data_IF_482590047779
#
_entry.id   IF_482590047779
#
_cell.length_a   1.000
_cell.length_b   1.000
_cell.length_c   1.000
_cell.angle_alpha   90.00
_cell.angle_beta   90.00
_cell.angle_gamma   90.00
#
_symmetry.space_group_name_H-M   'P 1'
#
loop_
_entity.id
_entity.type
_entity.pdbx_description
1 polymer ?
#
# COMPACT_ATOMS: atom_id res chain seq x y z
N UNK A 1 34.16 9.22 -53.51
CA UNK A 1 34.93 9.85 -52.15
C UNK A 1 34.32 10.98 -51.97
N UNK A 2 33.50 10.09 -50.33
CA UNK A 2 32.52 11.30 -49.47
C UNK A 2 33.48 12.01 -48.57
N UNK A 3 33.32 13.19 -48.92
CA UNK A 3 33.53 14.68 -48.22
C UNK A 3 32.76 14.71 -47.05
N UNK A 4 33.82 13.97 -46.05
CA UNK A 4 32.78 14.33 -44.76
C UNK A 4 33.65 15.41 -43.74
N UNK A 5 32.69 16.21 -43.75
CA UNK A 5 32.76 17.92 -42.96
C UNK A 5 33.14 17.80 -41.62
N UNK A 6 34.59 18.11 -40.85
CA UNK A 6 34.82 17.81 -39.97
C UNK A 6 33.78 18.37 -38.45
N UNK A 7 32.60 19.55 -39.44
CA UNK A 7 31.81 20.30 -38.56
C UNK A 7 30.30 19.17 -38.04
N UNK A 8 30.77 17.96 -38.43
CA UNK A 8 29.00 16.81 -38.34
C UNK A 8 29.62 15.70 -37.35
N UNK A 9 30.34 15.58 -37.01
CA UNK A 9 31.54 14.81 -36.08
C UNK A 9 31.33 15.38 -34.28
N UNK A 10 31.38 16.81 -34.35
CA UNK A 10 31.30 17.33 -33.52
C UNK A 10 30.01 17.68 -32.94
N UNK A 11 29.10 17.68 -33.33
CA UNK A 11 27.52 17.73 -33.01
C UNK A 11 26.63 17.16 -32.48
N UNK A 12 27.60 15.56 -33.23
CA UNK A 12 27.07 13.89 -32.70
C UNK A 12 27.48 13.55 -31.54
N UNK A 13 28.93 13.83 -30.85
CA UNK A 13 29.42 13.76 -29.70
C UNK A 13 28.79 14.78 -28.57
N UNK A 14 28.45 15.82 -28.76
CA UNK A 14 27.38 16.65 -27.90
C UNK A 14 26.47 16.04 -27.51
N UNK A 15 25.54 15.48 -28.53
CA UNK A 15 24.05 15.43 -28.67
C UNK A 15 24.40 13.47 -27.92
N UNK A 16 25.64 12.88 -27.85
CA UNK A 16 25.31 12.00 -27.33
C UNK A 16 25.64 11.96 -26.05
N UNK A 17 26.67 13.03 -25.39
CA UNK A 17 27.14 13.50 -24.05
C UNK A 17 25.22 13.92 -23.31
N UNK A 18 24.56 14.62 -24.51
CA UNK A 18 23.26 15.26 -23.42
C UNK A 18 22.60 14.37 -23.14
N UNK A 19 22.62 13.33 -24.14
CA UNK A 19 21.63 11.33 -23.70
C UNK A 19 21.97 10.84 -21.95
N UNK A 20 22.84 11.14 -21.53
CA UNK A 20 23.63 10.22 -20.73
C UNK A 20 23.41 10.93 -19.31
N UNK A 21 22.90 12.43 -19.09
CA UNK A 21 22.89 13.30 -18.25
C UNK A 21 21.77 13.02 -17.23
N UNK A 22 20.22 12.29 -17.40
CA UNK A 22 19.42 11.79 -16.92
C UNK A 22 19.82 10.94 -15.91
N UNK A 23 20.73 9.81 -16.15
CA UNK A 23 21.27 8.66 -15.06
C UNK A 23 21.58 9.16 -13.82
N UNK A 24 22.69 10.10 -13.97
CA UNK A 24 23.11 10.39 -12.62
C UNK A 24 23.04 11.56 -12.07
N UNK A 25 21.38 12.23 -12.17
CA UNK A 25 20.25 13.22 -11.69
C UNK A 25 19.60 12.17 -10.85
N UNK A 26 19.25 11.04 -10.57
CA UNK A 26 18.75 10.21 -9.81
C UNK A 26 19.69 9.55 -8.49
N UNK A 27 20.61 9.64 -8.50
CA UNK A 27 21.31 9.36 -7.22
C UNK A 27 20.98 10.48 -6.16
N UNK A 28 19.69 10.66 -5.66
CA UNK A 28 19.12 11.16 -4.45
C UNK A 28 19.64 10.14 -3.19
N UNK A 29 20.29 9.91 -2.93
CA UNK A 29 21.17 9.26 -1.69
C UNK A 29 19.63 9.26 -0.23
N UNK A 30 19.64 7.82 -0.46
CA UNK A 30 18.49 7.59 0.53
C UNK A 30 19.49 8.04 2.21
N UNK A 31 18.61 9.64 2.14
CA UNK A 31 18.65 9.85 3.59
C UNK A 31 18.51 9.01 4.81
N UNK A 32 19.18 7.97 5.15
CA UNK A 32 18.73 6.67 6.03
C UNK A 32 17.98 7.89 7.69
N UNK A 33 16.54 7.83 7.40
CA UNK A 33 16.31 8.50 8.32
C UNK A 33 16.31 7.43 9.71
N UNK A 34 15.91 7.71 11.40
CA UNK A 34 16.47 7.59 11.99
C UNK A 34 14.98 6.57 12.38
N UNK A 35 15.24 5.35 13.14
CA UNK A 35 13.84 4.44 13.26
C UNK A 35 12.65 5.04 13.90
N UNK A 36 13.10 6.34 15.00
CA UNK A 36 11.75 6.86 15.31
C UNK A 36 11.57 7.95 14.33
N UNK A 37 12.10 8.49 13.28
CA UNK A 37 11.70 9.16 12.03
C UNK A 37 10.68 8.86 11.23
N UNK A 38 10.96 7.37 10.88
CA UNK A 38 10.32 6.43 10.26
C UNK A 38 9.51 5.88 10.32
N UNK A 39 9.18 6.16 11.69
CA UNK A 39 7.92 5.38 12.46
C UNK A 39 6.93 6.57 12.39
N UNK A 40 7.11 7.99 13.03
CA UNK A 40 6.07 8.87 13.11
C UNK A 40 5.96 8.96 11.13
N UNK A 41 6.88 8.98 10.50
CA UNK A 41 6.48 9.38 9.08
C UNK A 41 5.35 7.94 8.72
N UNK A 42 5.41 7.16 9.45
CA UNK A 42 4.35 5.96 9.04
C UNK A 42 3.30 6.04 9.57
N UNK A 43 2.90 6.55 10.87
CA UNK A 43 1.94 7.25 11.10
C UNK A 43 1.19 8.06 10.97
N UNK A 44 2.13 9.26 10.24
CA UNK A 44 1.32 10.11 9.51
C UNK A 44 0.79 10.46 7.95
N UNK A 45 1.51 8.74 7.40
CA UNK A 45 0.54 8.61 6.24
C UNK A 45 -0.41 8.06 6.45
N UNK A 46 -0.29 6.85 7.15
CA UNK A 46 -1.51 6.40 7.86
C UNK A 46 -3.25 7.21 8.33
N UNK A 47 -2.36 8.18 9.24
CA UNK A 47 -3.26 9.27 9.21
C UNK A 47 -4.47 9.88 8.19
N UNK A 48 -3.31 10.23 7.31
CA UNK A 48 -3.60 11.22 6.44
C UNK A 48 -4.80 9.93 5.46
N UNK A 49 -4.19 9.03 5.24
CA UNK A 49 -4.91 8.02 4.06
C UNK A 49 -6.30 8.01 5.03
N UNK A 50 -6.14 7.04 6.09
CA UNK A 50 -7.61 7.50 6.89
C UNK A 50 -8.45 8.14 7.27
N UNK A 51 -8.17 9.63 7.68
CA UNK A 51 -8.04 10.72 7.84
C UNK A 51 -8.98 11.72 6.69
N UNK A 52 -8.08 11.77 5.65
CA UNK A 52 -8.36 12.39 4.16
C UNK A 52 -9.41 11.55 3.36
N UNK A 53 -8.07 10.76 2.59
CA UNK A 53 -8.32 9.79 1.40
C UNK A 53 -9.60 8.79 1.32
N UNK A 54 -9.88 8.51 2.76
CA UNK A 54 -10.67 7.26 2.58
C UNK A 54 -12.05 7.91 2.78
N UNK A 55 -12.25 9.13 3.83
CA UNK A 55 -14.00 10.12 3.77
C UNK A 55 -14.11 10.64 2.79
N UNK A 56 -13.02 11.14 1.65
CA UNK A 56 -12.85 11.25 0.47
C UNK A 56 -13.10 10.71 -0.97
N UNK A 57 -13.07 9.44 -0.71
CA UNK A 57 -13.33 8.13 -1.24
C UNK A 57 -14.61 7.96 -0.80
N UNK A 58 -15.45 8.07 0.07
CA UNK A 58 -16.98 7.70 0.79
C UNK A 58 -17.78 8.68 0.22
N UNK A 59 -16.71 9.91 0.60
CA UNK A 59 -18.34 11.15 0.12
C UNK A 59 -18.28 11.03 -1.53
N UNK A 60 -17.82 10.79 -2.46
CA UNK A 60 -17.68 10.43 -3.63
C UNK A 60 -18.44 8.61 -4.10
N UNK A 61 -19.08 8.02 -2.88
CA UNK A 61 -19.27 6.85 -3.23
C UNK A 61 -18.50 5.60 -4.01
N UNK A 62 -17.04 5.69 -4.07
CA UNK A 62 -16.59 5.26 -4.61
C UNK A 62 -15.85 3.81 -4.17
N UNK A 63 -16.63 2.82 -4.06
CA UNK A 63 -16.30 1.73 -3.30
C UNK A 63 -14.77 1.00 -3.94
N UNK A 64 -14.89 1.15 -5.24
CA UNK A 64 -13.07 0.70 -5.72
C UNK A 64 -11.95 1.87 -4.99
N UNK A 65 -12.29 2.96 -5.53
CA UNK A 65 -11.18 3.49 -4.49
C UNK A 65 -11.21 3.31 -2.83
N UNK A 66 -12.28 3.77 -2.24
CA UNK A 66 -12.55 3.11 -0.72
C UNK A 66 -11.92 1.81 -0.29
N UNK A 67 -11.84 0.74 -1.45
CA UNK A 67 -11.58 -0.66 -0.95
C UNK A 67 -10.00 -0.68 -1.11
N UNK A 68 -9.27 -0.27 -2.01
CA UNK A 68 -7.93 0.28 -2.46
C UNK A 68 -7.22 0.79 -1.49
N UNK A 69 -7.98 2.23 -0.73
CA UNK A 69 -7.24 2.87 -0.13
C UNK A 69 -7.20 2.49 1.35
N UNK A 70 -8.38 1.17 1.92
CA UNK A 70 -7.91 0.21 2.95
C UNK A 70 -6.94 -0.28 2.66
N UNK A 71 -6.73 -0.88 1.62
CA UNK A 71 -5.77 -2.52 0.96
C UNK A 71 -4.58 -1.74 1.85
N UNK A 72 -4.21 -0.15 0.91
CA UNK A 72 -3.07 0.73 1.38
C UNK A 72 -2.69 0.80 2.66
N UNK A 73 -3.60 1.72 3.33
CA UNK A 73 -3.92 1.73 4.58
C UNK A 73 -3.12 0.41 5.52
N UNK A 74 -3.93 -0.60 5.33
CA UNK A 74 -3.45 -2.21 6.21
C UNK A 74 -2.00 -2.50 5.14
N UNK A 75 -1.44 -2.01 4.62
CA UNK A 75 -0.15 -2.08 4.26
C UNK A 75 1.29 -1.58 4.52
N UNK A 76 0.71 -0.16 5.01
CA UNK A 76 1.62 0.71 5.88
C UNK A 76 1.23 0.46 7.49
N UNK A 77 0.49 -0.02 7.77
CA UNK A 77 0.16 -0.57 9.29
C UNK A 77 1.18 -2.09 9.10
N UNK A 78 0.91 -2.75 8.66
CA UNK A 78 2.41 -3.94 8.84
C UNK A 78 3.11 -3.55 8.77
N UNK A 79 3.81 -2.76 7.33
CA UNK A 79 5.45 -2.55 7.98
C UNK A 79 5.52 -1.33 8.98
N UNK A 80 4.35 -0.67 9.70
CA UNK A 80 4.73 0.11 10.68
C UNK A 80 5.04 -0.99 12.01
N UNK A 81 4.18 -1.97 12.03
CA UNK A 81 4.38 -3.29 13.15
C UNK A 81 5.76 -3.93 12.81
N UNK A 82 6.24 -3.57 11.67
CA UNK A 82 7.67 -5.19 11.26
C UNK A 82 8.79 -3.84 11.55
N UNK A 83 8.25 -2.47 11.97
CA UNK A 83 9.67 -1.29 12.06
C UNK A 83 9.50 -1.17 13.33
N UNK A 84 8.42 -0.79 13.87
CA UNK A 84 8.54 -0.22 14.92
C UNK A 84 8.01 -1.34 16.42
N UNK A 85 8.85 -1.44 17.04
CA UNK A 85 8.42 -2.26 18.07
C UNK A 85 7.30 -2.00 19.02
N UNK A 86 6.85 -0.77 19.47
CA UNK A 86 5.67 -0.74 19.81
C UNK A 86 4.34 -0.96 19.40
N UNK A 87 4.32 -1.14 18.05
CA UNK A 87 3.38 -1.27 17.07
C UNK A 87 2.84 -2.83 17.01
N UNK A 88 4.47 -3.71 17.09
CA UNK A 88 4.35 -5.24 17.11
C UNK A 88 3.53 -5.77 17.94
N UNK A 89 2.65 -5.62 19.07
CA UNK A 89 1.97 -5.87 20.24
C UNK A 89 0.89 -5.82 19.73
N UNK A 90 0.39 -4.86 19.07
CA UNK A 90 -0.99 -4.08 18.70
C UNK A 90 -1.65 -4.78 17.57
N UNK A 91 -0.57 -5.35 16.76
CA UNK A 91 -1.07 -6.31 15.70
C UNK A 91 -0.87 -7.55 16.43
N UNK A 92 -0.64 -7.99 17.22
CA UNK A 92 -0.75 -9.50 17.62
C UNK A 92 -2.44 -9.71 17.91
N UNK A 93 -2.95 -8.48 19.00
CA UNK A 93 -4.05 -8.57 19.83
C UNK A 93 -5.10 -7.98 18.31
N UNK A 94 -4.69 -7.08 17.29
CA UNK A 94 -5.67 -6.94 16.63
C UNK A 94 -5.83 -8.85 15.45
N UNK A 95 -4.69 -9.43 14.83
CA UNK A 95 -4.89 -10.59 14.53
C UNK A 95 -5.52 -12.01 15.73
N UNK A 96 -5.48 -11.80 16.68
CA UNK A 96 -6.26 -12.54 17.59
C UNK A 96 -7.60 -12.44 17.86
N UNK A 97 -8.07 -11.24 17.64
CA UNK A 97 -9.69 -10.53 17.78
C UNK A 97 -9.78 -10.80 15.93
N UNK A 98 -9.41 -10.63 15.32
CA UNK A 98 -9.52 -11.30 14.05
C UNK A 98 -9.81 -12.40 13.45
N UNK A 99 -9.20 -13.30 14.47
CA UNK A 99 -9.23 -15.07 14.20
C UNK A 99 -10.61 -15.51 14.95
N UNK A 100 -10.35 -14.72 16.06
CA UNK A 100 -11.97 -14.65 17.01
C UNK A 100 -13.26 -14.50 16.36
N UNK A 101 -13.15 -13.58 15.73
CA UNK A 101 -14.05 -12.91 14.38
C UNK A 101 -14.44 -14.01 13.36
N UNK A 102 -13.72 -14.34 13.22
CA UNK A 102 -13.68 -15.48 11.91
C UNK A 102 -14.34 -16.41 12.25
N UNK A 103 -13.95 -16.96 13.64
CA UNK A 103 -14.68 -18.18 14.35
C UNK A 103 -16.38 -17.74 14.69
N UNK A 104 -16.34 -16.70 15.43
CA UNK A 104 -17.71 -16.32 15.28
C UNK A 104 -18.85 -16.35 14.11
N UNK A 105 -17.75 -15.67 12.99
CA UNK A 105 -18.72 -16.05 11.76
C UNK A 105 -19.24 -17.16 11.19
N UNK A 106 -18.13 -18.26 11.35
CA UNK A 106 -18.54 -19.61 10.92
C UNK A 106 -19.09 -19.94 11.99
N UNK A 107 -19.61 -20.12 13.41
CA UNK A 107 -20.55 -20.97 13.94
C UNK A 107 -22.24 -19.62 13.45
N UNK A 108 -21.89 -18.26 13.55
CA UNK A 108 -23.31 -18.05 12.22
C UNK A 108 -23.64 -18.45 11.79
N UNK A 109 -22.93 -18.75 10.75
CA UNK A 109 -23.10 -19.13 9.07
C UNK A 109 -23.61 -20.75 9.44
N UNK A 110 -23.08 -21.30 10.64
CA UNK A 110 -23.65 -22.97 10.66
C UNK A 110 -24.78 -22.74 10.88
N UNK A 111 -25.26 -21.66 11.78
CA UNK A 111 -26.56 -21.90 12.88
C UNK A 111 -27.40 -21.04 11.53
N UNK A 112 -27.25 -20.27 11.09
CA UNK A 112 -28.32 -19.82 9.69
C UNK A 112 -28.25 -21.05 9.09
N UNK A 113 -27.57 -21.80 8.58
CA UNK A 113 -27.84 -22.82 7.72
C UNK A 113 -28.39 -24.18 8.38
N UNK A 114 -28.52 -24.10 9.60
CA UNK A 114 -29.22 -24.89 10.52
C UNK A 114 -30.37 -24.18 10.84
N UNK A 115 -31.02 -23.26 10.62
CA UNK A 115 -32.03 -22.45 11.12
C UNK A 115 -32.85 -22.60 9.90
N UNK A 116 -32.38 -22.24 8.43
CA UNK A 116 -32.51 -22.25 7.19
C UNK A 116 -32.97 -24.29 6.91
N UNK A 117 -32.52 -25.17 7.34
CA UNK A 117 -32.47 -25.94 6.93
C UNK A 117 -34.01 -26.78 7.64
N UNK A 118 -34.23 -26.15 9.11
CA UNK A 118 -35.14 -26.71 9.92
C UNK A 118 -36.43 -25.57 9.62
N UNK A 119 -36.93 -24.67 9.13
CA UNK A 119 -37.63 -23.85 8.26
C UNK A 119 -37.61 -23.99 6.92
N UNK A 120 -37.42 -24.78 6.37
CA UNK A 120 -37.51 -25.06 4.58
C UNK A 120 -37.55 -26.46 4.68
N UNK A 121 -38.20 -27.08 5.87
CA UNK A 121 -38.66 -28.58 5.56
C UNK A 121 -37.62 -29.60 5.22
N UNK A 122 -36.65 -29.38 5.05
CA UNK A 122 -35.02 -30.08 4.80
C UNK A 122 -35.27 -30.86 3.13
N UNK A 123 -36.02 -30.13 2.35
CA UNK A 123 -36.10 -30.41 0.62
C UNK A 123 -33.82 -29.89 0.44
N UNK A 124 -33.74 -30.35 -0.07
CA UNK A 124 -32.09 -30.58 -0.62
C UNK A 124 -31.00 -30.57 0.23
#
# INVERSE_FOLDING_TARGET
>A
MVSIRPTRLVAALVAQALLLAPVLASADGEKQMSKRQTCNRLTHQIDHFEGKVLKMAQERDNALWEKSTQQHVERLKSRRADKCPQYAEERRVLARAKAQAEQMQKLVTAAAKGAAKYFSGGWY
#
